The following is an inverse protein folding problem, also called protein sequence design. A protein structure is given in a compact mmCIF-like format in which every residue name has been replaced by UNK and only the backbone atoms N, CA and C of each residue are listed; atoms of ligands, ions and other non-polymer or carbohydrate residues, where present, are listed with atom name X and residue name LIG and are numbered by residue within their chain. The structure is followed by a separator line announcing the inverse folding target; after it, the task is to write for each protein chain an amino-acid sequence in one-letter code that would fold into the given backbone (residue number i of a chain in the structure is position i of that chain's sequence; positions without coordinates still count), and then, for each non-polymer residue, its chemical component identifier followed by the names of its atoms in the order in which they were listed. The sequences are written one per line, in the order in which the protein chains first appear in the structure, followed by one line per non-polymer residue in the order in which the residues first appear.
data_IF_589781695869
#
_entry.id   IF_589781695869
#
_cell.length_a   1.000
_cell.length_b   1.000
_cell.length_c   1.000
_cell.angle_alpha   90.00
_cell.angle_beta   90.00
_cell.angle_gamma   90.00
#
_symmetry.space_group_name_H-M   'P 1'
#
loop_
_entity.id
_entity.type
_entity.pdbx_description
1 polymer ?
#
# COMPACT_ATOMS: atom_id res chain seq x y z
N UNK A 1 6.62 -71.60 -31.76
CA UNK A 1 6.14 -69.94 -31.00
C UNK A 1 7.78 -69.85 -29.94
N UNK A 2 8.61 -68.71 -30.37
CA UNK A 2 9.51 -68.46 -29.53
C UNK A 2 8.92 -67.55 -28.72
N UNK A 3 9.00 -67.71 -27.11
CA UNK A 3 8.68 -67.04 -26.17
C UNK A 3 10.02 -65.76 -25.88
N UNK A 4 9.88 -64.57 -25.83
CA UNK A 4 11.15 -63.20 -26.03
C UNK A 4 11.05 -63.33 -24.18
N UNK A 5 11.84 -63.21 -23.82
CA UNK A 5 12.13 -62.96 -22.19
C UNK A 5 12.19 -61.48 -22.36
N UNK A 6 10.82 -60.84 -21.99
CA UNK A 6 11.75 -59.25 -21.29
C UNK A 6 12.27 -59.38 -20.18
N UNK A 7 13.46 -58.60 -20.45
CA UNK A 7 14.59 -58.51 -19.33
C UNK A 7 13.81 -57.26 -18.68
N UNK A 8 13.27 -57.96 -17.39
CA UNK A 8 12.91 -56.91 -16.54
C UNK A 8 14.22 -56.13 -16.00
N UNK A 9 14.34 -55.01 -15.90
CA UNK A 9 15.49 -54.31 -15.26
C UNK A 9 15.13 -54.52 -13.72
N UNK A 10 16.07 -54.97 -12.58
CA UNK A 10 15.55 -55.13 -11.12
C UNK A 10 16.52 -53.51 -11.07
N UNK A 11 15.40 -52.88 -10.40
CA UNK A 11 15.95 -51.56 -9.29
C UNK A 11 16.42 -51.72 -8.36
N UNK A 12 17.82 -51.17 -7.96
CA UNK A 12 18.21 -51.12 -7.26
C UNK A 12 17.89 -50.49 -6.00
N UNK A 13 17.81 -50.71 -4.41
CA UNK A 13 17.75 -49.68 -3.00
C UNK A 13 18.84 -48.48 -3.51
N UNK A 14 20.07 -49.40 -3.96
CA UNK A 14 21.05 -47.31 -4.29
C UNK A 14 20.59 -46.68 -5.69
N UNK A 15 19.79 -47.36 -6.89
CA UNK A 15 20.05 -46.81 -7.46
C UNK A 15 18.93 -45.22 -6.85
N UNK A 16 17.96 -45.94 -5.91
CA UNK A 16 16.52 -45.17 -5.72
C UNK A 16 17.52 -44.25 -4.86
N UNK A 17 18.34 -44.41 -4.27
CA UNK A 17 18.90 -43.44 -2.78
C UNK A 17 19.51 -42.58 -3.41
N UNK A 18 20.19 -42.75 -4.91
CA UNK A 18 21.43 -41.91 -5.79
C UNK A 18 20.38 -40.65 -5.80
N UNK A 19 19.17 -41.20 -6.76
CA UNK A 19 18.05 -40.34 -7.54
C UNK A 19 17.92 -39.13 -6.61
N UNK A 20 16.84 -39.86 -5.30
CA UNK A 20 16.62 -38.99 -4.24
C UNK A 20 17.35 -38.03 -3.53
N UNK A 21 18.57 -38.34 -3.50
CA UNK A 21 19.64 -37.44 -3.23
C UNK A 21 20.43 -36.60 -3.91
N UNK A 22 20.18 -36.79 -5.42
CA UNK A 22 20.64 -35.81 -6.27
C UNK A 22 19.29 -34.70 -6.50
N UNK A 23 18.46 -35.16 -6.55
CA UNK A 23 16.76 -34.13 -6.33
C UNK A 23 17.44 -33.40 -4.87
N UNK A 24 16.81 -34.14 -3.80
CA UNK A 24 17.37 -33.20 -3.08
C UNK A 24 18.45 -32.18 -2.36
N UNK A 25 19.38 -32.54 -3.21
CA UNK A 25 20.42 -31.54 -3.17
C UNK A 25 20.05 -30.40 -4.28
N UNK A 26 19.74 -30.58 -5.67
CA UNK A 26 18.97 -29.94 -6.69
C UNK A 26 17.82 -28.83 -5.73
N UNK A 27 16.65 -29.27 -4.77
CA UNK A 27 15.70 -28.79 -4.60
C UNK A 27 16.65 -27.60 -3.18
N UNK A 28 17.44 -28.06 -2.61
CA UNK A 28 18.12 -27.48 -1.75
C UNK A 28 18.88 -26.20 -2.09
N UNK A 29 19.26 -25.80 -3.49
CA UNK A 29 19.65 -25.04 -4.63
C UNK A 29 18.76 -24.35 -4.94
N UNK A 30 17.44 -24.79 -5.14
CA UNK A 30 16.33 -24.24 -6.55
C UNK A 30 15.82 -23.24 -4.66
N UNK A 31 15.16 -23.72 -3.66
CA UNK A 31 14.14 -22.88 -2.61
C UNK A 31 15.15 -21.77 -2.70
N UNK A 32 16.05 -21.12 -2.25
CA UNK A 32 16.46 -19.61 -2.28
C UNK A 32 16.25 -18.79 -3.36
N UNK A 33 16.58 -19.57 -4.70
CA UNK A 33 16.05 -18.60 -6.18
C UNK A 33 14.43 -18.70 -5.82
N UNK A 34 13.95 -19.28 -5.98
CA UNK A 34 12.45 -18.97 -5.73
C UNK A 34 11.84 -17.78 -4.96
N UNK A 35 12.41 -18.11 -3.68
CA UNK A 35 11.83 -16.94 -2.79
C UNK A 35 12.34 -15.70 -3.20
N UNK A 36 13.63 -15.73 -3.80
CA UNK A 36 14.16 -14.63 -4.44
C UNK A 36 12.82 -13.83 -5.89
N UNK A 37 12.89 -14.79 -6.63
CA UNK A 37 12.07 -14.18 -7.71
C UNK A 37 10.73 -13.81 -7.25
N UNK A 38 9.87 -14.62 -6.29
CA UNK A 38 8.98 -14.11 -5.81
C UNK A 38 8.73 -12.95 -4.95
N UNK A 39 9.98 -12.36 -4.39
CA UNK A 39 9.81 -11.15 -3.58
C UNK A 39 9.97 -10.05 -4.91
N UNK A 40 10.50 -10.22 -5.88
CA UNK A 40 10.90 -9.54 -6.91
C UNK A 40 9.17 -9.33 -7.95
N UNK A 41 8.69 -10.50 -7.80
CA UNK A 41 7.31 -10.44 -8.46
C UNK A 41 6.37 -9.43 -8.16
N UNK A 42 6.14 -9.22 -6.61
CA UNK A 42 5.50 -9.04 -6.24
C UNK A 42 5.54 -7.33 -5.71
N UNK A 43 7.02 -7.23 -6.29
CA UNK A 43 7.59 -5.84 -6.06
C UNK A 43 7.06 -5.01 -7.63
N UNK A 44 7.27 -5.71 -8.29
CA UNK A 44 6.63 -5.54 -10.45
C UNK A 44 4.98 -5.06 -10.12
N UNK A 45 3.86 -6.39 -9.09
CA UNK A 45 2.81 -6.20 -9.50
C UNK A 45 2.60 -4.65 -8.18
N UNK A 46 3.25 -4.43 -7.29
CA UNK A 46 2.93 -3.13 -6.55
C UNK A 46 3.03 -2.27 -6.79
N UNK A 47 4.17 -1.93 -7.70
CA UNK A 47 4.40 -0.80 -8.77
C UNK A 47 3.54 -0.55 -9.77
N UNK A 48 2.91 -1.80 -10.49
CA UNK A 48 1.55 -2.06 -11.37
C UNK A 48 0.64 -1.41 -11.11
N UNK A 49 0.21 -2.09 -8.98
CA UNK A 49 -1.35 -1.52 -8.45
C UNK A 49 -1.23 -0.06 -8.18
N UNK A 50 0.05 0.64 -7.64
CA UNK A 50 0.24 1.92 -7.62
C UNK A 50 0.20 2.75 -8.76
N UNK A 51 0.45 2.38 -9.87
CA UNK A 51 0.10 2.82 -11.27
C UNK A 51 -1.26 3.44 -11.54
N UNK A 52 -1.75 1.82 -11.58
CA UNK A 52 -3.83 1.85 -11.41
C UNK A 52 -4.41 2.52 -10.22
N UNK A 53 -3.80 2.92 -8.58
CA UNK A 53 -4.25 3.88 -8.37
C UNK A 53 -4.06 5.73 -8.11
N UNK A 54 -2.68 5.74 -9.08
CA UNK A 54 -2.47 6.98 -9.24
C UNK A 54 -3.46 7.57 -10.29
N UNK A 55 -3.90 6.08 -11.85
CA UNK A 55 -4.36 6.49 -12.67
C UNK A 55 -6.10 7.04 -11.98
N UNK A 56 -6.34 6.38 -11.32
CA UNK A 56 -7.67 6.67 -10.08
C UNK A 56 -7.86 7.81 -9.69
N UNK A 57 -6.84 8.35 -9.06
CA UNK A 57 -6.54 9.76 -8.68
C UNK A 57 -6.50 10.23 -9.42
N UNK A 58 -5.90 10.75 -10.56
CA UNK A 58 -6.15 11.76 -11.25
C UNK A 58 -7.68 11.37 -12.03
N UNK A 59 -8.15 10.70 -12.39
CA UNK A 59 -9.86 10.39 -12.93
C UNK A 59 -10.82 11.45 -11.17
N UNK A 60 -10.24 10.69 -10.28
CA UNK A 60 -10.96 11.81 -9.02
C UNK A 60 -11.33 13.02 -9.28
N UNK A 61 -9.42 13.80 -9.53
CA UNK A 61 -9.52 15.21 -9.42
C UNK A 61 -10.19 15.62 -10.60
N UNK A 62 -9.85 15.12 -11.99
CA UNK A 62 -10.77 15.77 -12.61
C UNK A 62 -12.09 15.55 -12.76
N UNK A 63 -12.64 14.75 -11.98
CA UNK A 63 -14.26 14.94 -11.55
C UNK A 63 -14.60 15.55 -10.30
N UNK A 64 -13.79 15.56 -9.68
CA UNK A 64 -13.98 16.46 -8.07
C UNK A 64 -13.43 18.15 -8.33
N UNK A 65 -13.52 18.68 -8.99
CA UNK A 65 -12.83 20.21 -8.96
C UNK A 65 -11.63 20.57 -8.28
N UNK A 66 -10.67 19.62 -9.63
CA UNK A 66 -9.11 19.22 -9.34
C UNK A 66 -8.82 18.79 -7.77
N UNK A 67 -9.46 18.51 -6.88
CA UNK A 67 -9.30 18.18 -5.33
C UNK A 67 -9.14 16.60 -5.59
N UNK A 68 -7.65 16.80 -4.40
CA UNK A 68 -7.25 15.22 -4.09
C UNK A 68 -8.39 14.93 -3.06
N UNK A 69 -8.81 13.52 -3.09
CA UNK A 69 -9.81 12.72 -1.76
C UNK A 69 -8.91 12.93 -0.58
N UNK A 70 -10.08 13.31 0.52
CA UNK A 70 -9.92 13.54 1.74
C UNK A 70 -8.91 11.78 2.04
N UNK A 71 -8.16 12.09 3.08
CA UNK A 71 -7.43 11.07 3.33
C UNK A 71 -8.18 9.70 4.27
N UNK A 72 -9.24 10.60 5.35
CA UNK A 72 -10.44 10.18 5.76
C UNK A 72 -11.25 11.43 6.30
N UNK A 73 -12.52 10.96 5.91
CA UNK A 73 -14.11 12.45 6.00
C UNK A 73 -14.77 11.11 7.43
N UNK A 74 -14.65 12.05 8.56
CA UNK A 74 -15.37 11.34 10.06
C UNK A 74 -15.97 12.74 9.88
N UNK A 75 -17.88 12.42 9.79
CA UNK A 75 -18.83 13.03 10.39
C UNK A 75 -18.57 12.73 11.78
N UNK A 76 -18.97 14.27 12.64
CA UNK A 76 -19.42 14.38 14.27
C UNK A 76 -20.72 15.04 13.93
N UNK A 77 -21.41 14.05 14.16
CA UNK A 77 -23.05 15.36 13.99
C UNK A 77 -23.38 16.18 15.82
N UNK A 78 -22.89 17.08 15.84
CA UNK A 78 -23.03 18.00 16.97
C UNK A 78 -24.03 18.23 17.53
N UNK A 79 -25.00 18.02 16.65
CA UNK A 79 -26.34 18.44 17.02
C UNK A 79 -27.45 17.28 17.75
N UNK A 80 -26.45 16.17 17.92
CA UNK A 80 -27.48 14.94 18.72
C UNK A 80 -26.76 14.50 19.98
N UNK A 81 -25.41 15.18 20.60
CA UNK A 81 -24.67 14.92 22.06
C UNK A 81 -24.57 13.51 22.21
N UNK A 82 -23.94 12.74 21.79
CA UNK A 82 -23.63 11.42 22.23
C UNK A 82 -22.54 10.82 21.22
N UNK A 83 -21.30 10.05 21.58
CA UNK A 83 -20.38 9.77 20.98
C UNK A 83 -20.92 8.25 19.60
N UNK A 84 -21.19 9.16 18.78
CA UNK A 84 -21.50 8.08 17.35
C UNK A 84 -20.83 6.81 17.02
N UNK A 85 -20.92 5.89 16.79
CA UNK A 85 -20.23 4.75 16.67
C UNK A 85 -19.97 5.04 15.14
N UNK A 86 -18.01 4.92 15.18
CA UNK A 86 -17.00 5.30 14.22
C UNK A 86 -18.12 4.83 12.45
N UNK A 87 -18.93 4.65 12.13
CA UNK A 87 -19.73 3.99 11.14
C UNK A 87 -20.44 5.30 10.50
N UNK A 88 -18.94 6.26 10.28
CA UNK A 88 -19.54 7.52 8.92
C UNK A 88 -17.86 8.05 8.60
N UNK A 89 -16.75 7.13 8.65
CA UNK A 89 -15.94 7.45 8.19
C UNK A 89 -15.63 6.59 6.80
N UNK A 90 -15.04 7.41 5.85
CA UNK A 90 -14.65 7.46 4.42
C UNK A 90 -13.03 7.30 4.62
N UNK A 91 -12.31 6.19 3.87
CA UNK A 91 -11.31 6.70 3.53
C UNK A 91 -10.91 7.07 1.85
N UNK A 92 -9.63 7.52 1.79
CA UNK A 92 -9.01 7.62 0.53
C UNK A 92 -9.32 6.73 -0.83
N UNK A 93 -8.93 5.39 -0.12
CA UNK A 93 -9.07 4.18 -0.70
C UNK A 93 -10.59 3.51 -1.31
N UNK A 94 -11.31 3.99 -0.40
CA UNK A 94 -12.99 4.03 -0.38
C UNK A 94 -13.74 5.09 -1.28
N UNK A 95 -12.97 6.21 -1.43
CA UNK A 95 -13.63 7.31 -2.22
C UNK A 95 -13.39 6.56 -3.76
N UNK A 96 -12.17 6.19 -3.94
CA UNK A 96 -11.69 6.10 -5.44
C UNK A 96 -12.89 4.40 -5.42
N UNK A 97 -13.10 4.10 -5.00
CA UNK A 97 -13.19 2.33 -5.17
C UNK A 97 -14.91 2.96 -5.38
N UNK A 98 -15.90 3.52 -4.37
CA UNK A 98 -17.32 3.56 -4.03
C UNK A 98 -17.35 4.60 -5.70
N UNK A 99 -16.63 5.71 -6.22
CA UNK A 99 -16.34 6.34 -7.53
C UNK A 99 -15.82 5.75 -8.95
N UNK A 100 -15.93 4.40 -8.55
CA UNK A 100 -15.30 3.67 -9.74
C UNK A 100 -13.87 4.22 -10.57
N UNK A 101 -12.94 4.85 -9.57
CA UNK A 101 -11.65 5.04 -9.99
C UNK A 101 -10.83 3.92 -9.87
N UNK A 102 -11.18 3.12 -9.06
CA UNK A 102 -10.14 1.90 -8.20
C UNK A 102 -10.81 0.42 -7.97
N UNK A 103 -10.03 -0.41 -8.47
CA UNK A 103 -10.63 -1.96 -8.09
C UNK A 103 -10.25 -1.98 -6.70
N UNK A 104 -11.08 -2.18 -5.59
CA UNK A 104 -10.45 -3.26 -4.85
C UNK A 104 -9.57 -4.03 -4.29
N UNK A 105 -8.98 -4.61 -5.27
CA UNK A 105 -7.45 -5.57 -5.54
C UNK A 105 -6.92 -4.91 -5.30
N UNK A 106 -6.43 -3.74 -5.65
CA UNK A 106 -5.15 -3.27 -6.28
C UNK A 106 -4.88 -2.52 -4.81
N UNK A 107 -5.55 -2.17 -3.98
CA UNK A 107 -5.44 -1.56 -2.66
C UNK A 107 -4.27 -2.52 -1.78
N UNK A 108 -4.30 -3.67 -1.99
CA UNK A 108 -3.03 -4.37 -1.39
C UNK A 108 -1.71 -5.04 -2.16
N UNK A 109 -1.29 -4.74 -1.31
CA UNK A 109 -0.18 -4.87 -1.45
C UNK A 109 0.58 -6.83 -1.21
N UNK A 110 0.77 -7.37 -2.57
CA UNK A 110 0.67 -9.03 -1.59
C UNK A 110 1.53 -9.06 -0.46
N UNK A 111 2.98 -8.12 -0.68
CA UNK A 111 4.34 -8.34 0.45
C UNK A 111 3.23 -8.29 1.62
N UNK A 112 2.57 -6.98 1.66
CA UNK A 112 1.86 -6.86 2.73
C UNK A 112 0.91 -7.59 3.46
N UNK A 113 0.46 -8.49 2.53
CA UNK A 113 -1.18 -8.94 2.59
C UNK A 113 -0.37 -10.20 4.01
N UNK A 114 0.88 -10.82 3.85
CA UNK A 114 1.37 -11.81 4.83
C UNK A 114 1.84 -10.85 6.08
N UNK A 115 1.56 -9.94 6.21
CA UNK A 115 1.96 -9.32 7.70
C UNK A 115 0.71 -8.54 8.31
N UNK A 116 0.09 -8.72 7.55
CA UNK A 116 -1.14 -7.84 8.37
C UNK A 116 -1.88 -9.41 9.46
N UNK A 117 -1.49 -9.31 10.63
CA UNK A 117 -2.38 -10.50 11.65
C UNK A 117 -3.49 -10.07 11.94
N UNK A 118 -4.11 -11.35 11.11
CA UNK A 118 -6.17 -11.29 10.93
C UNK A 118 -6.38 -11.77 12.25
N UNK A 119 -5.91 -10.69 13.32
CA UNK A 119 -6.75 -10.64 14.41
C UNK A 119 -8.07 -9.84 14.87
N UNK A 120 -8.30 -9.33 14.25
CA UNK A 120 -9.51 -8.17 13.76
C UNK A 120 -9.40 -7.72 12.13
N UNK A 121 -9.18 -7.94 11.43
CA UNK A 121 -9.22 -7.36 10.28
C UNK A 121 -10.42 -8.32 9.23
N UNK A 122 -11.33 -7.76 8.72
CA UNK A 122 -11.83 -8.36 8.05
C UNK A 122 -11.31 -7.91 6.45
N UNK A 123 -9.73 -9.20 6.24
CA UNK A 123 -9.81 -9.40 4.92
C UNK A 123 -10.14 -10.63 4.70
N UNK A 124 -10.34 -11.31 3.43
CA UNK A 124 -11.06 -12.80 2.89
C UNK A 124 -10.10 -13.35 3.07
N UNK A 125 -10.55 -14.50 2.35
CA UNK A 125 -9.98 -15.50 1.13
C UNK A 125 -9.22 -14.91 0.10
N UNK A 126 -8.18 -14.96 0.09
CA UNK A 126 -7.16 -14.75 -1.32
C UNK A 126 -6.41 -13.50 -1.01
N UNK A 127 -7.17 -12.37 0.50
CA UNK A 127 -6.21 -11.17 0.97
C UNK A 127 -7.26 -10.25 -0.02
N UNK A 128 -8.72 -10.72 -0.10
CA UNK A 128 -9.44 -9.33 -0.70
C UNK A 128 -9.87 -8.69 0.37
N UNK A 129 -9.85 -7.52 0.84
CA UNK A 129 -10.58 -6.38 2.17
C UNK A 129 -11.89 -6.95 1.60
N UNK A 130 -12.02 -7.61 3.43
CA UNK A 130 -13.24 -8.58 2.94
C UNK A 130 -14.72 -7.75 3.60
N UNK A 131 -14.42 -6.46 3.47
CA UNK A 131 -15.76 -5.30 3.77
C UNK A 131 -15.01 -4.14 2.66
N UNK A 132 -15.72 -4.44 1.13
CA UNK A 132 -15.45 -2.88 0.33
C UNK A 132 -16.84 -2.28 0.91
N UNK A 133 -17.87 -3.01 1.66
CA UNK A 133 -18.91 -2.28 2.04
C UNK A 133 -18.49 -1.78 3.45
N UNK A 134 -17.58 -2.09 4.01
CA UNK A 134 -17.12 -1.19 5.22
C UNK A 134 -16.51 -0.31 4.70
N UNK A 135 -17.49 1.03 4.82
CA UNK A 135 -17.28 2.44 4.55
C UNK A 135 -15.91 2.64 5.32
N UNK A 136 -15.12 2.40 6.16
CA UNK A 136 -13.95 2.23 7.26
C UNK A 136 -12.72 1.75 6.00
N UNK A 137 -12.67 0.86 5.08
CA UNK A 137 -11.93 0.38 4.10
C UNK A 137 -10.58 0.45 4.33
N UNK A 138 -10.24 -0.39 5.96
CA UNK A 138 -9.01 -0.73 6.41
C UNK A 138 -8.16 -1.64 5.45
N UNK A 139 -6.85 -1.48 6.07
CA UNK A 139 -5.69 -2.79 5.57
C UNK A 139 -5.01 -2.49 3.95
N UNK A 140 -5.35 -1.07 3.86
CA UNK A 140 -4.61 -0.26 2.26
C UNK A 140 -3.02 -0.50 2.68
N UNK A 141 -3.15 -1.51 1.70
CA UNK A 141 -0.71 -1.87 1.80
C UNK A 141 -0.17 -0.49 1.08
N UNK A 142 -1.03 0.61 0.28
CA UNK A 142 -0.30 2.00 -0.02
C UNK A 142 -0.33 3.07 0.96
N UNK A 143 0.19 3.88 1.51
CA UNK A 143 0.19 4.92 2.34
C UNK A 143 -0.15 6.23 1.30
N UNK A 144 -0.89 6.97 1.94
CA UNK A 144 -1.78 8.32 1.02
C UNK A 144 -1.08 9.10 2.18
N UNK A 145 -0.42 10.50 1.69
CA UNK A 145 -0.09 11.35 2.39
C UNK A 145 -1.53 12.33 2.90
N UNK A 146 -1.48 12.10 4.13
CA UNK A 146 -2.55 12.40 5.03
C UNK A 146 -2.39 14.05 5.03
N UNK A 147 -1.62 14.63 5.27
CA UNK A 147 -1.29 16.60 5.81
C UNK A 147 -0.82 17.05 4.67
N UNK A 148 -0.26 16.53 3.15
CA UNK A 148 -0.16 17.61 2.17
C UNK A 148 -1.16 17.64 1.42
N UNK A 149 -1.13 16.17 1.07
CA UNK A 149 -2.65 16.19 0.01
C UNK A 149 -4.04 15.82 0.74
N UNK A 150 -3.91 14.63 1.77
CA UNK A 150 -5.54 13.87 1.73
C UNK A 150 -6.51 14.37 3.13
N UNK A 151 -5.83 16.37 3.16
CA UNK A 151 -6.18 17.10 4.49
C UNK A 151 -5.72 16.52 5.53
N UNK A 152 -5.21 17.23 7.14
CA UNK A 152 -4.77 16.82 8.59
C UNK A 152 -6.18 16.80 8.72
N UNK A 153 -6.45 15.77 9.03
CA UNK A 153 -7.93 15.15 9.96
C UNK A 153 -8.82 16.08 9.39
N UNK A 154 -10.01 15.19 8.93
CA UNK A 154 -11.30 16.01 8.30
C UNK A 154 -12.64 16.45 10.01
N UNK A 155 -11.83 16.96 10.63
CA UNK A 155 -12.59 17.90 12.02
C UNK A 155 -13.20 18.95 11.85
N UNK A 156 -14.43 18.72 11.39
CA UNK A 156 -15.35 19.99 11.61
C UNK A 156 -15.62 20.08 12.59
N UNK A 157 -14.65 19.98 13.42
CA UNK A 157 -15.17 20.31 14.76
C UNK A 157 -14.72 21.61 15.76
N UNK A 158 -15.16 22.68 16.12
CA UNK A 158 -15.72 23.81 16.30
C UNK A 158 -13.97 23.91 17.53
N UNK A 159 -13.51 22.80 17.90
CA UNK A 159 -12.42 22.68 19.06
C UNK A 159 -11.24 22.95 18.51
N UNK A 160 -10.79 22.70 16.99
CA UNK A 160 -9.61 22.44 16.42
C UNK A 160 -8.86 23.86 15.76
N UNK A 161 -7.99 23.85 16.48
CA UNK A 161 -7.21 25.07 15.90
C UNK A 161 -7.05 25.42 14.48
N UNK A 162 -7.67 27.05 14.78
CA UNK A 162 -7.85 27.55 13.37
C UNK A 162 -6.69 28.02 12.36
N UNK A 163 -5.70 27.10 12.41
CA UNK A 163 -4.44 27.46 11.38
C UNK A 163 -4.16 25.91 10.52
N UNK A 164 -4.99 24.86 10.69
CA UNK A 164 -5.03 23.75 9.88
C UNK A 164 -5.38 23.42 8.49
N UNK A 165 -4.61 23.26 7.34
CA UNK A 165 -5.37 22.69 6.00
C UNK A 165 -7.03 21.75 6.58
N UNK A 166 -7.48 22.27 6.33
CA UNK A 166 -8.85 21.32 6.33
C UNK A 166 -9.60 21.21 4.89
N UNK A 167 -9.34 21.77 4.14
CA UNK A 167 -9.31 21.22 2.60
C UNK A 167 -8.12 20.67 1.89
N UNK A 168 -8.45 19.48 1.32
CA UNK A 168 -6.98 19.38 0.40
C UNK A 168 -6.93 20.26 -0.81
N UNK A 169 -5.31 20.02 -0.65
CA UNK A 169 -5.33 21.12 -2.08
C UNK A 169 -5.50 20.56 -3.30
N UNK A 170 -5.72 21.77 -4.14
CA UNK A 170 -5.93 20.91 -5.67
C UNK A 170 -4.60 20.80 -6.23
N UNK A 171 -4.68 19.87 -7.27
CA UNK A 171 -3.75 19.75 -8.06
C UNK A 171 -3.15 20.78 -9.27
N UNK A 172 -4.13 21.48 -9.02
CA UNK A 172 -3.62 22.95 -10.05
C UNK A 172 -3.27 23.63 -8.80
N UNK A 173 -3.30 23.77 -8.00
CA UNK A 173 -2.25 24.63 -6.90
C UNK A 173 -1.06 24.08 -7.06
N UNK A 174 -0.16 22.77 -7.15
CA UNK A 174 0.60 22.23 -7.33
C UNK A 174 1.48 23.18 -8.29
N UNK A 175 2.89 23.72 -8.21
CA UNK A 175 3.88 24.58 -9.14
C UNK A 175 4.44 23.28 -9.94
N UNK A 176 5.17 21.94 -8.89
CA UNK A 176 5.48 20.85 -9.74
C UNK A 176 5.32 19.80 -9.36
N UNK A 177 3.86 19.32 -9.86
CA UNK A 177 2.93 18.32 -9.53
C UNK A 177 4.32 16.99 -9.68
N UNK A 178 5.04 16.29 -10.57
CA UNK A 178 6.13 15.56 -10.60
C UNK A 178 6.89 15.83 -9.30
N UNK A 179 6.97 16.65 -8.89
CA UNK A 179 7.68 16.80 -7.46
C UNK A 179 6.63 16.40 -6.33
N UNK A 180 5.75 15.98 -6.05
CA UNK A 180 4.30 15.93 -5.21
C UNK A 180 4.41 14.78 -4.67
N UNK A 181 4.48 14.50 -3.86
CA UNK A 181 4.15 13.06 -3.18
C UNK A 181 2.83 12.80 -3.27
N UNK A 182 2.08 11.72 -3.61
CA UNK A 182 1.11 11.34 -3.35
C UNK A 182 0.42 10.17 -2.47
N UNK A 183 1.61 9.00 -2.82
CA UNK A 183 1.33 7.45 -2.60
C UNK A 183 2.30 7.19 -2.06
N UNK A 184 2.83 6.29 -1.09
CA UNK A 184 3.95 5.48 -1.17
C UNK A 184 3.93 3.97 -0.37
N UNK A 185 4.51 3.00 -0.24
CA UNK A 185 4.30 2.26 -0.21
C UNK A 185 4.38 2.16 1.54
N UNK A 186 3.50 0.63 1.82
CA UNK A 186 3.46 1.15 3.81
C UNK A 186 3.94 -0.40 3.89
N UNK A 187 4.59 -0.26 5.14
CA UNK A 187 4.79 -1.64 6.35
C UNK A 187 4.24 -1.87 7.33
N UNK A 188 3.81 -2.66 8.05
CA UNK A 188 2.57 -3.66 9.28
C UNK A 188 3.62 -4.06 9.97
N UNK A 189 4.01 -3.85 11.16
CA UNK A 189 4.60 -4.81 12.66
C UNK A 189 6.41 -4.91 12.52
N UNK A 190 7.05 -4.19 12.63
CA UNK A 190 6.79 -2.73 12.87
C UNK A 190 7.54 -1.67 13.08
N UNK A 191 7.34 -0.34 12.94
CA UNK A 191 6.23 0.41 12.65
C UNK A 191 6.68 1.84 12.40
N UNK A 192 5.96 2.71 11.56
CA UNK A 192 5.57 3.62 12.19
C UNK A 192 4.33 3.92 10.90
N UNK A 193 3.17 3.20 10.63
CA UNK A 193 1.84 3.27 9.75
C UNK A 193 0.60 3.40 10.36
N UNK A 194 -0.63 3.57 9.97
CA UNK A 194 -1.77 3.60 10.37
C UNK A 194 -2.38 2.27 9.43
N UNK A 195 -3.29 1.30 10.02
CA UNK A 195 -3.67 0.28 8.64
C UNK A 195 -4.69 1.39 7.73
N UNK A 196 -4.95 2.37 7.75
CA UNK A 196 -5.95 3.25 6.69
C UNK A 196 -5.30 3.83 5.58
N UNK A 197 -3.87 3.30 5.40
CA UNK A 197 -3.04 3.39 4.54
C UNK A 197 -2.98 4.92 4.10
N UNK A 198 -2.10 5.30 5.26
CA UNK A 198 -1.57 6.66 5.59
C UNK A 198 -0.33 6.71 5.78
N UNK A 199 0.64 7.59 5.24
CA UNK A 199 1.86 8.41 6.07
C UNK A 199 1.91 9.32 5.96
N UNK A 200 2.57 10.15 7.09
CA UNK A 200 2.58 11.50 7.47
C UNK A 200 4.03 11.63 7.77
N UNK A 201 4.79 12.93 7.30
CA UNK A 201 5.87 13.10 7.09
C UNK A 201 6.11 14.53 7.86
N UNK A 202 5.34 15.01 9.33
CA UNK A 202 5.38 15.77 10.03
C UNK A 202 5.49 15.33 11.33
N UNK A 203 5.11 13.68 11.83
CA UNK A 203 5.27 13.07 12.95
C UNK A 203 6.28 12.37 13.15
N UNK A 204 6.85 11.82 12.79
CA UNK A 204 7.94 11.19 12.76
C UNK A 204 7.46 9.92 12.40
N UNK A 205 6.35 9.61 11.66
CA UNK A 205 5.79 8.54 10.57
C UNK A 205 7.09 8.67 9.27
N UNK A 206 7.02 7.98 8.36
CA UNK A 206 8.05 8.55 7.33
C UNK A 206 7.73 6.77 5.82
N UNK A 207 8.60 7.20 5.08
CA UNK A 207 8.93 6.29 4.18
C UNK A 207 9.59 5.60 4.29
N UNK A 208 9.51 3.68 4.78
CA UNK A 208 10.72 3.08 4.73
C UNK A 208 10.49 1.68 3.36
N UNK A 209 11.44 1.04 3.77
CA UNK A 209 12.30 -0.12 2.57
C UNK A 209 10.91 -0.95 3.19
N UNK A 210 10.41 -1.63 1.91
CA UNK A 210 9.05 -2.45 1.83
C UNK A 210 9.11 -3.93 0.93
N UNK A 211 9.82 -3.19 -0.30
CA UNK A 211 10.53 -4.39 -1.32
C UNK A 211 11.74 -4.62 -0.99
N UNK A 212 12.44 -5.70 -1.91
CA UNK A 212 14.02 -5.98 -1.12
C UNK A 212 15.18 -4.62 -1.86
N UNK A 213 15.39 -3.83 -0.86
CA UNK A 213 15.96 -2.97 -0.76
C UNK A 213 15.59 -1.60 -1.06
N UNK A 214 14.28 -1.29 -1.15
CA UNK A 214 13.68 -0.10 -1.48
C UNK A 214 12.02 0.23 -1.37
N UNK A 215 11.28 1.11 -2.44
CA UNK A 215 9.72 1.37 -1.80
C UNK A 215 10.08 2.21 -2.89
N UNK A 216 8.22 1.88 -3.52
CA UNK A 216 7.70 2.30 -4.57
C UNK A 216 6.89 3.86 -3.89
N UNK A 217 7.45 5.21 -4.81
CA UNK A 217 6.95 6.20 -4.37
C UNK A 217 5.82 6.76 -5.61
N UNK A 218 4.70 7.34 -5.08
CA UNK A 218 4.01 8.07 -6.56
C UNK A 218 3.74 9.51 -6.17
N UNK A 219 3.99 9.83 -7.36
CA UNK A 219 4.01 11.91 -7.24
C UNK A 219 2.23 11.74 -7.94
N UNK A 220 1.94 13.32 -8.15
CA UNK A 220 0.55 13.83 -8.18
C UNK A 220 0.28 13.81 -10.13
N UNK A 221 1.71 13.75 -10.66
CA UNK A 221 2.09 13.73 -12.28
C UNK A 221 1.34 12.71 -12.63
N UNK A 222 1.28 11.27 -11.71
CA UNK A 222 0.98 10.33 -12.29
C UNK A 222 2.05 8.65 -12.41
N UNK A 223 3.33 8.83 -12.38
CA UNK A 223 4.53 8.60 -12.26
C UNK A 223 4.62 7.83 -10.87
N UNK A 224 5.39 6.36 -11.08
CA UNK A 224 6.16 5.71 -10.36
C UNK A 224 7.36 5.56 -10.38
N UNK A 225 8.27 5.76 -9.01
CA UNK A 225 9.46 5.71 -8.80
C UNK A 225 9.66 5.00 -7.70
N UNK A 226 11.17 4.30 -7.80
CA UNK A 226 11.85 3.21 -6.62
C UNK A 226 12.60 4.00 -6.56
N UNK A 227 12.28 4.15 -5.05
CA UNK A 227 13.04 4.50 -3.85
C UNK A 227 13.98 3.33 -3.61
N UNK A 228 15.46 3.53 -3.71
CA UNK A 228 16.38 2.52 -3.34
C UNK A 228 16.63 3.01 -1.87
N UNK A 229 17.21 1.90 -0.77
CA UNK A 229 17.54 1.91 0.66
C UNK A 229 16.76 3.33 0.93
N UNK A 230 14.96 2.81 1.40
CA UNK A 230 14.41 3.80 1.78
C UNK A 230 14.37 3.73 3.14
N UNK A 231 15.58 4.29 3.42
CA UNK A 231 15.64 4.47 5.38
C UNK A 231 15.55 5.74 5.19
N UNK A 232 14.61 6.65 6.30
CA UNK A 232 14.61 7.74 6.84
C UNK A 232 14.71 8.81 5.57
N UNK A 233 13.75 8.92 4.67
CA UNK A 233 13.38 10.42 4.15
C UNK A 233 12.18 10.80 5.35
N UNK A 234 13.42 11.66 5.98
CA UNK A 234 12.66 12.14 7.04
C UNK A 234 12.91 11.77 8.87
N UNK A 235 14.36 12.13 8.98
CA UNK A 235 15.08 11.69 10.42
C UNK A 235 14.60 12.79 10.73
N UNK A 236 14.57 12.81 12.43
CA UNK A 236 13.70 13.91 12.61
C UNK A 236 15.15 14.79 13.40
N UNK A 237 14.68 16.23 13.17
CA UNK A 237 15.10 17.58 13.87
C UNK A 237 14.54 18.71 13.53
N UNK A 238 13.78 18.98 12.37
CA UNK A 238 13.30 19.51 11.91
C UNK A 238 11.85 19.51 10.55
N UNK A 239 11.58 18.30 10.99
CA UNK A 239 10.51 17.38 10.01
C UNK A 239 9.44 18.90 8.90
N UNK A 240 8.80 19.36 9.15
CA UNK A 240 7.89 20.19 8.32
C UNK A 240 8.58 20.82 7.03
N UNK A 241 9.71 21.63 7.05
CA UNK A 241 10.23 22.53 5.94
C UNK A 241 11.25 21.39 4.73
N UNK A 242 11.68 20.53 5.65
CA UNK A 242 12.10 19.15 4.50
C UNK A 242 10.86 18.01 4.18
N UNK A 243 9.89 18.08 4.81
CA UNK A 243 8.35 17.36 3.68
C UNK A 243 8.19 18.56 2.54
N UNK A 244 7.97 20.07 3.00
CA UNK A 244 7.57 20.96 2.27
C UNK A 244 8.52 21.00 0.74
N UNK A 245 9.59 20.47 0.64
CA UNK A 245 10.27 20.26 -0.66
C UNK A 245 9.89 19.42 -1.58
N UNK A 246 9.09 18.37 -0.91
CA UNK A 246 8.37 17.46 -1.62
C UNK A 246 6.61 18.04 -2.04
N UNK A 247 6.09 19.22 -1.66
CA UNK A 247 5.18 19.03 -0.98
C UNK A 247 5.12 21.23 -2.00
N UNK A 248 5.27 21.55 -3.39
CA UNK A 248 5.24 22.81 -3.52
C UNK A 248 4.05 23.48 -4.26
N UNK A 249 3.36 24.50 -3.73
CA UNK A 249 2.12 24.86 -3.71
C UNK A 249 2.32 26.72 -4.65
N UNK A 250 1.73 27.08 -5.34
CA UNK A 250 1.55 28.17 -5.70
C UNK A 250 0.80 29.38 -4.48
#
# INVERSE_FOLDING_TARGET
MTVKYINRLKFTLLELLIVITIISFLAAILLPALQAVKAKSYAIQCSSNMRQICLGLQAYTTDNNSFFPLYSYRMYNDLLGGDYPIETEWSWGYALYIGDYASNKIFLCPSAAKIYTFGSASTGPNGVINRPDSIRFYYIGYGYSNYYVGSRWSMLTSSSPTSERVVPPKITEMTKPSQCLTNAENKVNGTPVNPRGSYKLDDGSGIYNFHSGGCNLVFADGHVSFLKNASFILNLSDNRTEAEKYYKWK
#
